data_IF_608978525559
#
_entry.id   IF_608978525559
#
_cell.length_a   1.000
_cell.length_b   1.000
_cell.length_c   1.000
_cell.angle_alpha   90.00
_cell.angle_beta   90.00
_cell.angle_gamma   90.00
#
_symmetry.space_group_name_H-M   'P 1'
#
loop_
_entity.id
_entity.type
_entity.pdbx_description
1 polymer ?
#
# COMPACT_ATOMS: atom_id res chain seq x y z
N UNK A 1 -7.15 -2.33 42.23
CA UNK A 1 -6.57 -2.50 41.35
C UNK A 1 -6.99 -1.92 40.02
N UNK A 2 -5.76 -1.11 38.83
CA UNK A 2 -5.86 -0.29 37.91
C UNK A 2 -5.87 -1.56 36.69
N UNK A 3 -7.02 -1.81 35.90
CA UNK A 3 -6.82 -2.90 34.98
C UNK A 3 -5.82 -2.67 33.91
N UNK A 4 -5.39 -3.39 33.32
CA UNK A 4 -4.02 -3.49 31.97
C UNK A 4 -4.26 -2.22 31.77
N UNK A 5 -3.47 -1.27 31.21
CA UNK A 5 -2.93 -0.57 30.32
C UNK A 5 -3.66 -1.08 28.69
N UNK A 6 -4.16 -0.08 27.86
CA UNK A 6 -4.50 -0.23 26.95
C UNK A 6 -3.20 0.13 25.89
N UNK A 7 -2.96 -0.52 25.22
CA UNK A 7 -1.81 -0.03 24.24
C UNK A 7 -2.31 0.73 23.71
N UNK A 8 -1.63 1.36 22.26
CA UNK A 8 -1.70 2.95 21.64
C UNK A 8 -2.75 2.05 20.31
N UNK A 9 -2.30 1.04 20.28
CA UNK A 9 -2.86 0.30 19.85
C UNK A 9 -4.36 0.18 19.72
N UNK A 10 -5.07 -0.52 20.91
CA UNK A 10 -5.94 -0.62 21.21
C UNK A 10 -6.85 0.86 21.48
N UNK A 11 -6.07 1.90 21.89
CA UNK A 11 -6.88 3.09 21.62
C UNK A 11 -7.13 3.82 20.61
N UNK A 12 -6.54 3.69 19.40
CA UNK A 12 -6.29 3.90 18.07
C UNK A 12 -8.09 3.21 17.79
N UNK A 13 -7.72 1.79 17.77
CA UNK A 13 -9.02 1.25 17.66
C UNK A 13 -10.25 1.51 17.75
N UNK A 14 -10.53 1.36 19.78
CA UNK A 14 -11.71 2.39 20.00
C UNK A 14 -11.89 3.78 19.44
N UNK A 15 -11.01 4.47 19.13
CA UNK A 15 -11.02 5.48 19.25
C UNK A 15 -11.93 6.23 17.52
N UNK A 16 -11.35 5.04 16.57
CA UNK A 16 -11.70 4.63 15.34
C UNK A 16 -13.06 4.00 15.40
N UNK A 17 -13.30 3.06 16.19
CA UNK A 17 -15.22 2.35 16.16
C UNK A 17 -16.06 2.84 16.80
N UNK A 18 -15.37 4.13 17.94
CA UNK A 18 -16.81 5.10 18.49
C UNK A 18 -16.92 5.42 17.35
N UNK A 19 -16.49 5.69 15.96
CA UNK A 19 -16.90 7.18 14.83
C UNK A 19 -17.18 6.09 13.90
N UNK A 20 -17.62 4.63 13.84
CA UNK A 20 -17.49 3.77 12.57
C UNK A 20 -18.82 3.45 12.85
N UNK A 21 -19.55 2.63 11.68
CA UNK A 21 -20.76 2.37 11.61
C UNK A 21 -20.79 1.29 10.51
N UNK A 22 -22.03 0.63 9.90
CA UNK A 22 -21.84 -0.38 9.52
C UNK A 22 -21.82 -2.04 10.20
N UNK A 23 -22.16 -2.88 9.24
CA UNK A 23 -22.25 -4.32 9.74
C UNK A 23 -20.52 -4.56 9.49
N UNK A 24 -20.40 -5.58 10.39
CA UNK A 24 -18.93 -5.90 10.57
C UNK A 24 -18.29 -6.68 9.14
N UNK A 25 -17.39 -6.79 8.83
CA UNK A 25 -16.61 -6.59 8.17
C UNK A 25 -16.38 -8.64 7.51
N UNK A 26 -16.53 -8.97 6.07
CA UNK A 26 -16.13 -10.62 5.88
C UNK A 26 -14.71 -10.55 5.85
N UNK A 27 -14.47 -11.58 6.75
CA UNK A 27 -13.25 -11.92 7.59
C UNK A 27 -12.57 -12.52 6.79
N UNK A 28 -13.11 -13.03 5.33
CA UNK A 28 -12.26 -13.71 4.06
C UNK A 28 -11.46 -12.53 3.21
N UNK A 29 -12.05 -11.34 3.38
CA UNK A 29 -10.55 -10.35 2.59
C UNK A 29 -9.65 -10.35 3.35
N UNK A 30 -9.11 -9.27 2.71
CA UNK A 30 -7.52 -8.88 3.16
C UNK A 30 -6.75 -7.80 3.25
N UNK A 31 -6.17 -7.49 4.13
CA UNK A 31 -4.95 -6.25 3.71
C UNK A 31 -4.22 -6.34 3.32
N UNK A 32 -3.40 -5.77 2.19
CA UNK A 32 -2.77 -5.83 1.13
C UNK A 32 -1.54 -4.46 1.95
N UNK A 33 -0.40 -4.99 1.44
CA UNK A 33 0.35 -4.01 1.64
C UNK A 33 1.18 -3.39 0.50
N UNK A 34 0.71 -2.65 -0.35
CA UNK A 34 1.43 -2.58 -2.21
C UNK A 34 2.71 -1.56 -1.78
N UNK A 35 3.73 -2.13 -2.59
CA UNK A 35 5.06 -1.12 -2.38
C UNK A 35 5.64 -1.86 -4.06
N UNK A 36 7.06 -1.20 -4.56
CA UNK A 36 8.18 -1.77 -5.03
C UNK A 36 8.78 -2.14 -4.86
N UNK A 37 9.24 -3.68 -5.16
CA UNK A 37 10.13 -4.76 -4.40
C UNK A 37 11.22 -4.45 -4.68
N UNK A 38 12.08 -3.82 -5.29
CA UNK A 38 13.65 -3.74 -5.25
C UNK A 38 14.28 -3.30 -4.14
N UNK A 39 14.07 -2.42 -3.28
CA UNK A 39 14.37 -2.22 -1.78
C UNK A 39 14.13 -2.93 -0.63
N UNK A 40 12.70 -2.90 -0.99
CA UNK A 40 11.72 -3.60 -0.18
C UNK A 40 11.86 -5.17 0.25
N UNK A 41 11.83 -5.78 -0.62
CA UNK A 41 12.15 -7.36 -0.47
C UNK A 41 13.21 -7.63 0.17
N UNK A 42 14.35 -7.14 -0.12
CA UNK A 42 15.99 -7.08 0.33
C UNK A 42 15.64 -6.81 2.07
N UNK A 43 14.97 -5.01 2.40
CA UNK A 43 15.12 -5.20 3.65
C UNK A 43 14.01 -6.35 3.95
N UNK A 44 12.97 -6.86 3.76
CA UNK A 44 12.29 -7.80 4.29
C UNK A 44 12.90 -8.85 4.90
N UNK A 45 13.93 -9.40 3.59
CA UNK A 45 14.76 -10.90 3.90
C UNK A 45 15.40 -10.59 5.10
N UNK A 46 16.45 -8.66 5.04
CA UNK A 46 17.27 -8.92 6.66
C UNK A 46 16.55 -8.92 7.48
N UNK A 47 14.91 -8.19 7.81
CA UNK A 47 14.66 -7.62 9.01
C UNK A 47 13.38 -8.45 9.69
N UNK A 48 12.73 -9.57 8.56
CA UNK A 48 11.50 -10.49 8.51
C UNK A 48 10.54 -9.12 9.29
N UNK A 49 10.39 -7.93 8.85
CA UNK A 49 9.54 -6.66 9.49
C UNK A 49 9.24 -5.48 7.87
N UNK A 50 7.99 -5.55 8.28
CA UNK A 50 7.47 -4.38 7.27
C UNK A 50 7.29 -3.66 8.27
N UNK A 51 7.71 -1.85 8.32
CA UNK A 51 7.76 -1.24 8.67
C UNK A 51 7.53 0.29 8.31
N UNK A 52 6.62 1.25 9.11
CA UNK A 52 6.21 2.41 8.39
C UNK A 52 7.39 3.85 7.91
N UNK A 53 6.90 4.63 6.99
CA UNK A 53 7.80 5.28 6.56
C UNK A 53 8.57 6.57 7.76
N UNK A 54 8.00 6.58 8.89
CA UNK A 54 8.37 7.23 10.44
C UNK A 54 10.17 6.37 10.26
N UNK A 55 10.20 4.93 9.92
CA UNK A 55 11.18 4.18 10.32
C UNK A 55 12.15 4.18 8.82
N UNK A 56 11.50 4.24 7.95
CA UNK A 56 12.41 3.90 6.54
C UNK A 56 12.96 5.59 5.76
N UNK A 57 12.20 6.36 6.28
CA UNK A 57 12.14 7.54 5.61
C UNK A 57 12.06 7.41 4.16
N UNK A 58 11.36 6.78 3.74
CA UNK A 58 10.86 5.92 2.37
C UNK A 58 9.60 6.38 1.93
N UNK A 59 8.97 6.45 0.97
CA UNK A 59 7.72 6.92 0.91
C UNK A 59 7.11 6.72 -1.03
N UNK A 60 6.20 5.47 -1.38
CA UNK A 60 5.25 6.10 -2.54
C UNK A 60 4.11 6.90 -2.51
N UNK A 61 3.80 7.54 -1.37
CA UNK A 61 3.24 8.80 -0.97
C UNK A 61 4.13 10.37 -1.47
N UNK A 62 3.82 11.08 -0.04
CA UNK A 62 4.75 12.46 -0.21
C UNK A 62 5.16 11.96 1.39
N UNK A 63 6.31 13.04 1.52
CA UNK A 63 7.72 12.33 2.62
C UNK A 63 7.15 13.34 3.79
N UNK A 64 5.98 13.19 4.35
CA UNK A 64 5.65 14.24 5.43
C UNK A 64 5.63 13.27 6.63
N UNK A 65 5.98 12.42 7.07
CA UNK A 65 5.88 11.38 8.45
C UNK A 65 7.64 12.41 9.44
N UNK A 66 7.35 13.28 9.60
CA UNK A 66 7.61 13.83 11.12
C UNK A 66 6.84 14.74 11.70
N UNK A 67 7.51 14.99 13.10
CA UNK A 67 6.60 15.76 13.98
C UNK A 67 6.10 17.27 12.94
N UNK A 68 4.85 17.53 13.31
CA UNK A 68 4.18 18.49 12.75
C UNK A 68 3.72 18.79 11.10
N UNK A 69 4.19 17.17 10.45
CA UNK A 69 3.91 17.39 9.05
C UNK A 69 2.85 16.38 8.34
N UNK A 70 2.09 16.67 7.70
CA UNK A 70 0.93 16.12 7.32
C UNK A 70 0.47 14.78 7.69
N UNK A 71 1.77 13.95 7.49
CA UNK A 71 0.99 12.53 7.79
C UNK A 71 0.72 12.29 9.02
N UNK A 72 1.94 13.26 10.38
CA UNK A 72 1.71 13.43 11.53
C UNK A 72 -0.01 14.20 12.04
N UNK A 73 -0.40 14.95 11.12
CA UNK A 73 -1.52 15.97 11.40
C UNK A 73 -2.72 15.05 11.65
N UNK A 74 -2.31 14.18 10.24
CA UNK A 74 -3.76 13.55 10.18
C UNK A 74 -4.08 11.85 10.53
N UNK A 75 -2.71 11.33 11.05
CA UNK A 75 -2.88 10.29 12.07
C UNK A 75 -2.91 10.87 13.70
N UNK A 76 -2.59 11.86 14.26
CA UNK A 76 -3.09 12.65 15.29
C UNK A 76 -4.83 12.42 15.35
N UNK A 77 -5.41 13.09 14.02
CA UNK A 77 -6.71 13.28 14.27
C UNK A 77 -7.62 12.49 14.13
N UNK A 78 -7.32 11.04 13.10
CA UNK A 78 -7.82 9.72 12.78
C UNK A 78 -7.51 9.05 14.13
N UNK A 79 -6.45 9.01 15.41
CA UNK A 79 -6.50 8.06 15.92
C UNK A 79 -6.50 8.40 17.28
N UNK A 80 -6.87 10.19 17.86
CA UNK A 80 -6.75 10.43 18.68
C UNK A 80 -6.07 10.78 19.45
N UNK A 81 -4.55 11.55 18.68
CA UNK A 81 -3.51 11.62 19.37
C UNK A 81 -2.13 10.92 19.34
N UNK A 82 -3.04 9.61 20.05
CA UNK A 82 -2.19 8.30 20.72
C UNK A 82 -0.92 8.06 19.76
N UNK A 83 -0.51 8.24 18.76
CA UNK A 83 0.40 8.28 18.17
C UNK A 83 1.83 9.19 18.17
N UNK A 84 1.34 10.82 18.48
CA UNK A 84 1.77 12.02 18.91
C UNK A 84 3.62 11.98 19.68
N UNK A 85 3.54 10.76 20.72
CA UNK A 85 4.31 10.79 21.49
C UNK A 85 5.43 9.88 20.96
N UNK A 86 4.71 8.58 20.25
CA UNK A 86 5.14 7.31 20.26
C UNK A 86 5.98 6.89 19.23
N UNK A 87 6.73 6.01 19.16
CA UNK A 87 8.14 5.66 18.72
C UNK A 87 7.60 5.38 17.22
N UNK A 88 8.68 5.36 16.29
CA UNK A 88 8.56 5.36 14.95
C UNK A 88 7.62 3.68 14.46
N UNK A 89 8.12 2.65 15.17
CA UNK A 89 7.73 1.66 15.36
C UNK A 89 6.34 1.38 15.72
N UNK A 90 6.14 2.37 16.66
CA UNK A 90 5.01 1.70 16.98
C UNK A 90 3.36 2.38 16.42
N UNK A 91 3.67 2.91 15.02
CA UNK A 91 3.34 4.17 14.05
C UNK A 91 2.32 2.88 13.40
N UNK A 92 1.16 3.28 13.04
CA UNK A 92 0.65 2.24 12.27
C UNK A 92 1.33 1.59 10.49
N UNK A 93 1.14 0.89 10.10
CA UNK A 93 1.67 1.04 9.15
C UNK A 93 0.63 0.37 7.51
N UNK A 94 0.64 1.40 6.75
CA UNK A 94 -0.37 1.60 5.47
C UNK A 94 -0.78 0.44 4.71
N UNK A 95 -1.84 0.61 4.38
CA UNK A 95 -2.17 -0.88 3.08
C UNK A 95 -3.47 0.04 2.82
N UNK A 96 -4.38 -1.50 1.86
CA UNK A 96 -5.26 -1.39 1.87
C UNK A 96 -6.12 -2.50 1.98
N UNK A 97 -7.93 -2.72 1.73
CA UNK A 97 -8.45 -3.55 1.87
C UNK A 97 -8.89 -4.10 0.73
N UNK A 98 -8.86 -5.32 0.25
CA UNK A 98 -8.45 -5.87 -1.08
C UNK A 98 -10.27 -6.06 -1.84
N UNK A 99 -11.29 -5.15 -1.03
CA UNK A 99 -12.80 -5.66 -1.00
C UNK A 99 -13.04 -5.52 -2.72
N UNK A 100 -12.41 -5.32 -3.63
CA UNK A 100 -12.39 -5.67 -5.30
C UNK A 100 -12.05 -7.01 -5.64
N UNK A 101 -10.53 -7.87 -4.50
CA UNK A 101 -10.40 -9.45 -4.81
C UNK A 101 -9.66 -9.12 -5.63
N UNK A 102 -8.90 -7.86 -5.83
CA UNK A 102 -7.86 -7.68 -7.28
C UNK A 102 -6.28 -8.58 -6.56
N UNK A 103 -5.84 -9.60 -7.74
CA UNK A 103 -4.85 -9.92 -7.82
C UNK A 103 -3.46 -9.31 -7.55
N UNK A 104 -3.68 -7.80 -8.29
CA UNK A 104 -2.74 -6.90 -7.73
C UNK A 104 -2.71 -6.35 -6.10
N UNK A 105 -3.30 -6.80 -5.38
CA UNK A 105 -3.53 -6.28 -4.13
C UNK A 105 -4.91 -4.57 -4.20
N UNK A 106 -4.82 -4.43 -3.38
CA UNK A 106 -5.98 -3.06 -2.81
C UNK A 106 -5.41 -1.91 -3.37
N UNK A 107 -4.21 -1.81 -3.54
CA UNK A 107 -3.90 -0.01 -3.90
C UNK A 107 -2.71 -0.33 -5.12
N UNK A 108 -2.54 -0.86 -5.71
CA UNK A 108 -1.77 -0.79 -7.06
C UNK A 108 -0.75 0.09 -7.52
N UNK A 109 -1.76 1.52 -7.17
CA UNK A 109 -0.88 3.23 -7.12
C UNK A 109 0.51 3.08 -6.44
N UNK A 110 0.44 1.86 -5.52
CA UNK A 110 1.82 2.32 -4.26
C UNK A 110 2.90 1.16 -4.88
N UNK A 111 2.69 0.31 -5.49
CA UNK A 111 3.83 -0.86 -6.33
C UNK A 111 3.07 -1.95 -6.88
N UNK A 112 3.90 -2.75 -7.48
CA UNK A 112 3.75 -3.52 -8.65
C UNK A 112 3.89 -4.87 -7.52
N UNK A 113 4.28 -4.96 -6.45
CA UNK A 113 4.34 -5.90 -5.59
C UNK A 113 3.56 -5.83 -4.32
N UNK A 114 3.31 -7.45 -3.55
CA UNK A 114 2.23 -6.82 -2.31
C UNK A 114 2.07 -7.88 -1.41
N UNK A 115 2.44 -7.45 0.19
CA UNK A 115 2.36 -8.08 1.10
C UNK A 115 0.69 -8.65 0.79
N UNK A 116 0.10 -10.49 1.14
CA UNK A 116 -0.96 -10.63 1.67
C UNK A 116 -0.89 -10.56 3.23
N UNK A 117 -1.69 -10.25 4.00
CA UNK A 117 -1.51 -10.02 5.58
C UNK A 117 -3.08 -11.31 5.77
N UNK A 118 -2.30 -11.85 6.87
CA UNK A 118 -3.66 -12.77 7.38
C UNK A 118 -4.52 -12.05 8.04
N UNK A 119 -5.97 -13.14 8.19
CA UNK A 119 -7.09 -12.73 8.54
C UNK A 119 -6.69 -11.79 9.88
N UNK A 120 -5.95 -12.17 10.66
CA UNK A 120 -5.56 -11.85 12.33
C UNK A 120 -5.60 -10.26 12.16
N UNK A 121 -4.94 -9.95 11.05
CA UNK A 121 -4.33 -8.57 11.53
C UNK A 121 -5.66 -7.44 11.57
N UNK A 122 -6.66 -8.09 10.76
CA UNK A 122 -8.54 -7.55 10.73
C UNK A 122 -8.16 -6.55 12.05
N UNK A 123 -8.22 -7.99 13.61
CA UNK A 123 -8.65 -7.59 14.72
C UNK A 123 -7.57 -5.68 15.21
N UNK A 124 -6.38 -5.62 14.49
CA UNK A 124 -5.63 -4.51 14.94
C UNK A 124 -5.86 -3.62 13.85
N UNK A 125 -6.95 -3.57 12.89
CA UNK A 125 -6.61 -2.29 11.84
C UNK A 125 -7.82 -1.71 11.62
N UNK A 126 -7.63 -0.17 11.24
CA UNK A 126 -8.47 0.69 11.12
C UNK A 126 -8.70 1.23 9.63
N UNK A 127 -9.60 1.36 9.49
CA UNK A 127 -9.87 1.50 7.93
C UNK A 127 -10.42 3.37 7.71
N UNK A 128 -10.17 3.89 6.59
CA UNK A 128 -10.65 5.22 5.69
C UNK A 128 -11.35 5.17 4.28
N UNK A 129 -12.18 5.91 4.12
CA UNK A 129 -12.71 6.21 2.80
C UNK A 129 -12.58 7.67 2.68
N UNK A 130 -12.24 8.53 1.55
CA UNK A 130 -11.15 7.66 0.39
C UNK A 130 -10.13 8.27 1.19
N UNK A 131 -8.98 8.36 0.77
CA UNK A 131 -7.27 7.94 1.62
C UNK A 131 -7.39 9.30 2.76
N UNK A 132 -6.46 9.13 3.47
CA UNK A 132 -6.01 9.85 4.29
C UNK A 132 -5.55 11.39 4.31
N UNK A 133 -5.28 11.56 3.04
CA UNK A 133 -4.87 12.81 2.62
C UNK A 133 -5.70 13.56 2.35
N UNK A 134 -6.90 13.08 1.66
CA UNK A 134 -8.34 13.79 1.72
C UNK A 134 -8.94 14.42 3.11
N UNK A 135 -8.95 14.46 3.95
CA UNK A 135 -9.06 14.17 5.34
C UNK A 135 -10.56 13.71 5.64
N UNK A 136 -10.80 12.38 5.29
CA UNK A 136 -12.10 10.88 5.49
C UNK A 136 -12.66 11.74 6.75
N UNK A 137 -13.89 11.51 6.29
CA UNK A 137 -14.69 11.84 7.83
C UNK A 137 -15.28 10.30 7.84
N UNK A 138 -15.38 9.62 6.80
CA UNK A 138 -15.01 7.58 6.89
C UNK A 138 -14.70 7.16 7.60
N UNK A 139 -14.97 6.26 8.42
CA UNK A 139 -13.72 5.43 9.19
C UNK A 139 -14.49 4.30 9.63
N UNK A 140 -13.94 3.18 9.49
CA UNK A 140 -13.96 1.88 9.90
C UNK A 140 -12.83 1.11 10.33
N UNK A 141 -13.75 -0.10 11.35
CA UNK A 141 -12.94 -1.72 12.24
C UNK A 141 -14.04 -2.18 11.18
N UNK A 142 -12.72 -3.38 11.62
CA UNK A 142 -13.31 -4.78 11.12
C UNK A 142 -14.79 -5.07 12.00
N UNK A 143 -15.15 -4.66 12.87
CA UNK A 143 -16.41 -4.89 13.46
C UNK A 143 -17.53 -3.41 12.98
N UNK A 144 -17.00 -2.55 12.40
CA UNK A 144 -17.75 -1.69 11.85
C UNK A 144 -17.78 -1.26 10.65
N UNK A 145 -18.15 -1.77 9.75
CA UNK A 145 -17.46 -1.60 7.95
C UNK A 145 -18.30 -1.02 7.17
N UNK A 146 -19.08 0.26 7.35
CA UNK A 146 -20.22 0.93 6.25
C UNK A 146 -18.91 1.39 5.07
N UNK A 147 -17.48 1.26 5.20
CA UNK A 147 -16.50 1.82 4.03
C UNK A 147 -16.73 1.06 2.47
N UNK A 148 -17.31 -0.50 2.79
CA UNK A 148 -17.48 -1.18 1.31
C UNK A 148 -18.44 -0.30 0.83
N UNK A 149 -19.86 -0.29 1.51
CA UNK A 149 -20.82 0.52 0.52
C UNK A 149 -20.16 1.62 -0.38
N UNK A 150 -19.80 2.32 1.04
CA UNK A 150 -19.68 3.65 0.22
C UNK A 150 -18.83 4.08 -1.09
N UNK A 151 -17.20 2.90 -0.96
CA UNK A 151 -16.36 2.76 -1.95
C UNK A 151 -17.17 1.99 -3.35
N UNK A 152 -17.96 0.97 -3.15
CA UNK A 152 -18.85 0.60 -4.25
C UNK A 152 -19.55 1.26 -4.92
N UNK A 153 -20.29 2.73 -4.42
CA UNK A 153 -21.52 3.37 -5.10
C UNK A 153 -20.14 4.70 -5.56
N UNK A 154 -19.25 4.93 -4.84
CA UNK A 154 -18.24 6.27 -6.12
C UNK A 154 -17.20 5.43 -7.37
N UNK A 155 -17.51 6.45 -7.92
CA UNK A 155 -16.62 6.73 -9.52
C UNK A 155 -15.47 7.36 -9.47
N UNK A 156 -14.37 6.55 -8.77
CA UNK A 156 -13.16 7.14 -9.05
C UNK A 156 -12.41 6.67 -9.78
N UNK A 157 -10.99 7.10 -10.62
CA UNK A 157 -9.96 6.72 -11.37
C UNK A 157 -9.59 5.32 -10.38
N UNK A 158 -9.32 3.89 -11.12
CA UNK A 158 -9.54 2.46 -10.87
C UNK A 158 -7.98 2.48 -9.77
N UNK A 159 -6.86 3.39 -9.99
CA UNK A 159 -6.12 3.71 -8.96
C UNK A 159 -6.36 4.76 -7.43
N UNK A 160 -6.86 4.95 -7.94
CA UNK A 160 -7.85 5.96 -6.11
C UNK A 160 -8.84 4.93 -5.84
N UNK A 161 -9.45 4.10 -6.50
CA UNK A 161 -10.70 3.28 -5.76
C UNK A 161 -9.71 2.41 -4.46
N UNK A 162 -9.36 2.81 -3.86
CA UNK A 162 -9.23 1.80 -2.59
C UNK A 162 -9.50 2.45 -1.01
N UNK A 163 -10.07 1.30 -0.42
CA UNK A 163 -10.67 1.41 1.28
C UNK A 163 -8.84 1.35 1.91
N UNK A 164 -8.59 2.96 2.14
CA UNK A 164 -7.04 2.86 3.10
C UNK A 164 -6.86 2.03 4.48
N UNK A 165 -6.13 1.06 4.98
CA UNK A 165 -6.21 0.44 6.14
C UNK A 165 -5.14 0.57 6.80
N UNK A 166 -5.02 0.79 7.72
CA UNK A 166 -3.97 1.16 9.07
C UNK A 166 -4.00 -0.19 9.81
N UNK A 167 -2.75 -1.12 9.99
CA UNK A 167 -2.23 -1.75 10.20
C UNK A 167 -1.32 -1.07 11.80
N UNK A 168 -2.29 -1.58 12.90
CA UNK A 168 -1.57 -1.00 14.53
C UNK A 168 -0.63 -2.34 14.38
N UNK A 169 0.53 -1.52 14.99
CA UNK A 169 1.94 -2.19 15.31
C UNK A 169 2.67 -2.63 14.13
N UNK A 170 3.61 -3.18 14.28
CA UNK A 170 4.55 -4.15 13.97
C UNK A 170 3.97 -4.96 12.80
N UNK A 171 4.28 -4.76 11.88
CA UNK A 171 3.71 -5.89 10.55
C UNK A 171 5.26 -6.81 10.46
N UNK A 172 5.04 -8.73 11.46
CA UNK A 172 6.49 -9.14 10.73
C UNK A 172 5.63 -10.50 10.04
N UNK A 173 6.25 -10.86 8.59
CA UNK A 173 6.56 -11.25 7.78
C UNK A 173 5.77 -12.92 8.25
N UNK A 174 6.34 -12.91 8.90
CA UNK A 174 6.65 -14.59 9.71
C UNK A 174 5.51 -15.20 10.12
N UNK A 175 4.59 -14.21 11.22
CA UNK A 175 3.16 -13.76 11.50
C UNK A 175 2.31 -12.92 11.60
N UNK A 176 2.23 -12.52 10.46
CA UNK A 176 1.48 -12.05 9.56
C UNK A 176 1.26 -11.79 8.40
N UNK A 177 1.85 -11.86 7.18
CA UNK A 177 1.87 -12.38 5.96
C UNK A 177 1.44 -13.68 5.56
N UNK A 178 0.37 -13.96 4.68
CA UNK A 178 -0.05 -15.44 4.16
C UNK A 178 1.10 -15.49 3.27
N UNK A 179 1.42 -14.90 1.75
CA UNK A 179 2.13 -14.51 0.54
C UNK A 179 2.64 -13.01 0.61
N UNK A 180 4.02 -12.96 -0.38
CA UNK A 180 4.42 -12.46 -1.07
C UNK A 180 3.87 -12.17 -2.16
N UNK A 181 3.69 -11.83 -3.33
CA UNK A 181 3.17 -11.62 -4.50
C UNK A 181 3.92 -10.54 -5.29
N UNK A 182 4.04 -11.14 -6.12
CA UNK A 182 5.14 -10.22 -7.32
C UNK A 182 4.98 -10.28 -8.61
N UNK A 183 4.91 -9.73 -9.42
CA UNK A 183 5.24 -8.95 -10.85
C UNK A 183 5.61 -10.32 -11.25
N UNK A 184 5.68 -11.10 -12.52
CA UNK A 184 6.30 -11.81 -13.94
C UNK A 184 7.45 -11.06 -13.85
N UNK A 185 7.60 -9.85 -14.24
CA UNK A 185 8.75 -9.11 -14.51
C UNK A 185 10.12 -9.10 -13.82
N UNK A 186 9.50 -9.55 -12.60
CA UNK A 186 10.74 -10.10 -11.42
C UNK A 186 11.34 -11.52 -11.18
N UNK A 187 10.61 -12.68 -12.56
CA UNK A 187 11.20 -13.66 -12.41
C UNK A 187 12.85 -14.08 -12.92
N UNK A 188 13.86 -14.76 -12.42
CA UNK A 188 14.99 -14.82 -12.28
C UNK A 188 15.51 -13.99 -11.94
N UNK A 189 15.14 -13.09 -11.11
CA UNK A 189 15.87 -11.77 -10.60
C UNK A 189 16.31 -12.15 -9.01
N UNK A 190 17.44 -10.97 -8.49
CA UNK A 190 17.59 -11.29 -7.48
C UNK A 190 16.54 -10.52 -6.21
N UNK A 191 15.26 -10.24 -7.03
CA UNK A 191 14.08 -10.25 -5.94
C UNK A 191 13.18 -11.61 -5.92
N UNK A 192 13.37 -11.94 -6.56
CA UNK A 192 12.76 -13.46 -6.48
C UNK A 192 13.67 -14.34 -5.54
N UNK A 193 14.87 -14.32 -5.56
CA UNK A 193 16.09 -14.91 -4.75
C UNK A 193 15.75 -14.50 -3.21
N UNK A 194 16.15 -13.17 -3.05
CA UNK A 194 15.60 -12.25 -2.07
C UNK A 194 14.32 -13.17 -1.29
N UNK A 195 13.08 -12.98 -2.35
CA UNK A 195 11.52 -13.14 -1.69
C UNK A 195 11.76 -14.65 -1.51
N UNK A 196 12.67 -15.57 -1.69
CA UNK A 196 12.30 -16.92 -1.19
C UNK A 196 13.00 -17.41 -0.48
N UNK A 197 13.68 -16.86 0.33
CA UNK A 197 14.08 -16.40 1.98
C UNK A 197 13.14 -16.35 3.17
N UNK A 198 12.06 -15.49 2.34
CA UNK A 198 11.04 -14.60 3.64
C UNK A 198 10.23 -15.95 3.84
N UNK A 199 9.85 -16.21 4.86
CA UNK A 199 9.14 -17.22 5.96
C UNK A 199 7.54 -17.30 5.40
N UNK A 200 6.77 -17.11 4.47
CA UNK A 200 5.68 -16.57 3.51
C UNK A 200 5.74 -17.08 2.09
N UNK A 201 4.75 -17.96 1.60
CA UNK A 201 4.27 -18.00 0.27
C UNK A 201 5.06 -16.93 -0.42
N UNK A 202 5.44 -17.40 -1.87
CA UNK A 202 5.92 -16.74 -2.98
C UNK A 202 4.88 -16.72 -3.94
N UNK A 203 4.27 -16.09 -4.43
CA UNK A 203 3.07 -16.10 -5.45
C UNK A 203 3.49 -15.17 -6.31
N UNK A 204 2.38 -15.08 -7.84
CA UNK A 204 2.56 -14.19 -9.10
C UNK A 204 1.39 -13.55 -9.32
N UNK A 205 1.20 -12.62 -9.55
CA UNK A 205 -0.45 -12.20 -10.35
C UNK A 205 -0.35 -11.94 -11.69
N UNK A 206 -1.05 -11.82 -12.32
CA UNK A 206 -1.12 -11.86 -13.79
C UNK A 206 0.07 -10.93 -14.57
N UNK A 207 0.68 -10.20 -14.05
CA UNK A 207 1.68 -9.27 -14.33
C UNK A 207 1.18 -7.89 -15.25
N UNK A 208 2.30 -6.29 -14.90
CA UNK A 208 1.72 -5.85 -15.65
C UNK A 208 2.92 -5.33 -16.88
N UNK A 209 1.95 -5.57 -17.67
CA UNK A 209 2.96 -4.83 -19.36
C UNK A 209 1.83 -3.75 -20.04
N UNK A 210 2.91 -2.70 -20.22
CA UNK A 210 2.03 -1.53 -21.03
C UNK A 210 2.85 -1.43 -22.29
N UNK A 211 2.40 -1.85 -23.72
CA UNK A 211 3.05 -1.23 -25.10
C UNK A 211 3.47 0.32 -25.25
N UNK A 212 4.55 0.66 -25.62
CA UNK A 212 4.58 1.69 -26.16
C UNK A 212 3.24 2.62 -27.11
N UNK A 213 3.01 1.88 -27.84
CA UNK A 213 1.69 1.77 -28.70
C UNK A 213 0.50 2.77 -28.15
N UNK A 214 0.41 1.79 -26.94
CA UNK A 214 -0.96 1.98 -25.96
C UNK A 214 -0.23 3.05 -24.99
N UNK A 215 0.52 3.39 -24.22
CA UNK A 215 1.09 4.66 -23.51
C UNK A 215 0.74 6.05 -24.21
N UNK A 216 1.11 5.94 -25.40
CA UNK A 216 0.81 6.86 -26.69
C UNK A 216 -0.77 7.71 -26.71
N UNK A 217 -1.48 6.88 -26.71
CA UNK A 217 -3.13 6.74 -26.12
C UNK A 217 -3.30 7.36 -24.93
N UNK A 218 -2.11 8.05 -24.39
CA UNK A 218 -2.71 8.57 -22.37
C UNK A 218 -1.85 9.72 -22.09
N UNK A 219 -1.67 10.90 -23.29
CA UNK A 219 -1.13 12.13 -22.86
C UNK A 219 -1.35 12.67 -21.35
N UNK A 220 -3.17 12.55 -21.56
CA UNK A 220 -4.06 13.40 -20.56
C UNK A 220 -3.96 12.97 -19.05
N UNK A 221 -3.64 11.83 -19.05
CA UNK A 221 -3.62 11.17 -17.79
C UNK A 221 -2.64 11.57 -16.51
N UNK A 222 -1.20 11.67 -16.59
CA UNK A 222 -0.26 12.15 -16.09
C UNK A 222 0.33 13.54 -16.44
N UNK A 223 -0.09 13.39 -17.79
CA UNK A 223 0.96 14.36 -18.35
C UNK A 223 1.96 13.63 -19.66
N UNK A 224 2.02 14.86 -20.90
CA UNK A 224 2.66 13.87 -22.10
C UNK A 224 3.87 13.84 -21.74
N UNK A 225 5.11 14.78 -20.77
CA UNK A 225 6.13 14.38 -20.17
C UNK A 225 6.30 13.05 -19.78
N UNK A 226 5.42 12.11 -19.10
CA UNK A 226 5.48 10.97 -18.69
C UNK A 226 5.59 10.27 -19.58
N UNK A 227 4.82 10.31 -20.74
CA UNK A 227 4.75 9.40 -21.68
C UNK A 227 5.77 8.99 -22.43
N UNK A 228 6.77 10.38 -22.84
CA UNK A 228 7.88 10.48 -22.88
C UNK A 228 9.08 10.04 -22.51
N UNK A 229 8.66 10.20 -21.23
CA UNK A 229 9.81 9.24 -19.77
C UNK A 229 9.89 7.99 -20.78
N UNK A 230 7.80 7.60 -20.15
CA UNK A 230 8.05 5.88 -20.87
C UNK A 230 8.35 5.33 -21.79
N UNK A 231 8.74 6.16 -22.68
CA UNK A 231 8.92 5.51 -23.96
C UNK A 231 10.42 6.00 -24.31
N UNK A 232 10.92 6.48 -23.23
CA UNK A 232 12.66 6.91 -23.56
C UNK A 232 12.76 5.43 -22.77
N UNK A 233 12.08 5.07 -21.62
CA UNK A 233 12.61 3.78 -20.91
C UNK A 233 12.55 2.53 -21.04
N UNK A 234 11.42 2.36 -22.07
CA UNK A 234 10.74 1.05 -22.73
C UNK A 234 11.75 0.26 -23.38
N UNK A 235 11.98 -1.01 -22.72
CA UNK A 235 12.65 -2.16 -23.50
C UNK A 235 12.35 -2.74 -24.65
N UNK A 236 12.50 -2.88 -25.82
CA UNK A 236 11.51 -3.70 -26.79
C UNK A 236 10.32 -3.42 -27.20
N UNK A 237 10.36 -2.04 -27.05
CA UNK A 237 8.55 -1.36 -27.18
C UNK A 237 7.62 -1.63 -25.92
N UNK A 238 7.99 -2.05 -24.75
CA UNK A 238 7.61 -2.39 -23.49
C UNK A 238 7.84 -1.72 -22.04
N UNK A 239 6.90 -1.46 -21.02
CA UNK A 239 7.13 -1.13 -19.98
C UNK A 239 6.45 -2.27 -19.30
N UNK A 240 7.56 -2.56 -17.92
CA UNK A 240 7.36 -3.61 -17.25
C UNK A 240 7.66 -2.94 -15.48
N UNK A 241 6.93 -3.58 -14.63
CA UNK A 241 7.57 -2.93 -13.04
C UNK A 241 8.99 -3.25 -13.12
N UNK A 242 9.72 -4.08 -13.54
CA UNK A 242 11.18 -4.40 -13.38
C UNK A 242 11.71 -2.94 -14.04
N UNK A 243 11.13 -2.68 -15.57
CA UNK A 243 11.65 -1.82 -15.91
C UNK A 243 12.24 -0.32 -15.46
N UNK A 244 10.95 0.02 -14.76
CA UNK A 244 10.59 1.64 -14.28
C UNK A 244 11.94 1.06 -12.72
N UNK A 245 12.26 0.35 -12.20
CA UNK A 245 12.59 -0.49 -11.32
C UNK A 245 14.13 -0.15 -11.33
N UNK A 246 14.66 -1.04 -12.55
CA UNK A 246 15.74 -0.62 -13.04
C UNK A 246 16.93 0.42 -13.61
N UNK A 247 16.14 1.61 -14.00
CA UNK A 247 16.49 3.14 -13.93
C UNK A 247 15.79 3.76 -12.74
N UNK A 248 15.63 3.57 -12.02
CA UNK A 248 15.35 4.13 -10.40
C UNK A 248 15.87 5.04 -9.74
N UNK A 249 17.74 4.82 -9.82
CA UNK A 249 18.40 5.70 -9.31
C UNK A 249 18.71 6.85 -10.80
N UNK A 250 18.39 6.80 -11.81
CA UNK A 250 18.45 7.78 -13.08
C UNK A 250 17.83 8.84 -13.36
N UNK A 251 16.73 8.69 -12.76
CA UNK A 251 15.57 9.58 -12.72
C UNK A 251 15.32 10.18 -11.67
N UNK A 252 14.00 11.39 -11.13
CA UNK A 252 13.53 12.01 -10.11
C UNK A 252 12.18 10.55 -10.07
N UNK A 253 11.94 10.55 -8.50
CA UNK A 253 11.09 9.24 -8.31
C UNK A 253 9.85 9.97 -8.14
N UNK A 254 9.59 11.02 -8.11
CA UNK A 254 8.10 11.58 -9.03
C UNK A 254 7.98 11.36 -10.37
N UNK A 255 8.43 11.47 -10.80
CA UNK A 255 8.61 11.38 -12.23
C UNK A 255 8.12 9.54 -12.90
N UNK A 256 9.57 8.72 -11.82
CA UNK A 256 8.88 7.22 -12.41
C UNK A 256 7.84 7.08 -11.68
N UNK A 257 6.98 7.65 -10.60
CA UNK A 257 5.79 7.24 -10.03
C UNK A 257 4.65 7.93 -11.12
N UNK A 258 4.75 8.76 -11.63
CA UNK A 258 3.72 8.86 -12.73
C UNK A 258 4.23 7.88 -14.00
N UNK A 259 5.10 7.81 -14.41
CA UNK A 259 5.38 6.72 -15.64
C UNK A 259 4.25 5.50 -14.77
N UNK A 260 4.96 4.64 -13.48
CA UNK A 260 3.96 3.99 -12.83
C UNK A 260 2.56 3.97 -13.07
N UNK A 261 2.39 5.06 -12.60
CA UNK A 261 0.54 5.34 -12.64
C UNK A 261 0.35 4.85 -14.12
N UNK A 262 0.94 5.34 -15.35
CA UNK A 262 0.33 4.71 -15.99
C UNK A 262 0.13 3.46 -16.65
N UNK A 263 1.30 3.08 -16.04
CA UNK A 263 1.58 1.37 -16.35
C UNK A 263 0.44 0.06 -15.11
N UNK A 264 0.89 0.79 -14.52
CA UNK A 264 -0.48 0.36 -13.03
C UNK A 264 -2.11 0.42 -13.82
N UNK A 265 -2.35 1.37 -14.54
CA UNK A 265 -3.76 1.88 -14.80
C UNK A 265 -3.84 1.27 -16.18
N UNK A 266 -3.23 1.05 -17.41
CA UNK A 266 -3.09 0.86 -18.90
C UNK A 266 -2.33 -0.32 -18.81
N UNK A 267 -1.71 -0.95 -17.81
CA UNK A 267 -0.68 -2.31 -18.52
C UNK A 267 -1.72 -3.50 -17.92
N UNK A 268 -2.80 -3.48 -17.55
CA UNK A 268 -2.91 -4.73 -16.86
C UNK A 268 -3.64 -5.74 -18.20
N UNK A 269 -3.39 -6.93 -17.83
CA UNK A 269 -4.09 -8.13 -19.05
C UNK A 269 -5.35 -7.85 -19.25
#
# INVERSE_FOLDING_TARGET
>A
MSGPELSGAEHALRHVEARSTGSPLDRALRVTLNFHPERVVAALADTGRYVSQFVTGTSNGGLTAFAGGDRWRWESRMFGGVYDRASAYDRPVYGGLNFRLSPYGASPRFGSAHLRLTADTLSRTTFCYPDSFLEPENLGTADRMALIEIALADDRDLLDDYIEAHVHGPVSVEADAEALVLDPSYRGTAVEEEASRLPCAVEWHPGFRLSVDELRRHPDFRGPQYVDLGLEIAVDGVLTPKIIGDVRDRYDQQDLKKVWHLLARFGRP
#
